data_IF_479189510422
#
_entry.id   IF_479189510422
#
_cell.length_a   1.000
_cell.length_b   1.000
_cell.length_c   1.000
_cell.angle_alpha   90.00
_cell.angle_beta   90.00
_cell.angle_gamma   90.00
#
_symmetry.space_group_name_H-M   'P 1'
#
loop_
_entity.id
_entity.type
_entity.pdbx_description
1 polymer ?
#
# COMPACT_ATOMS: atom_id res chain seq x y z
N UNK A 1 33.24 -9.25 -14.57
CA UNK A 1 32.55 -9.49 -13.32
C UNK A 1 32.32 -8.61 -11.86
N UNK A 2 33.36 -7.60 -11.65
CA UNK A 2 33.99 -6.92 -10.49
C UNK A 2 32.38 -5.19 -11.27
N UNK A 3 32.63 -4.89 -12.32
CA UNK A 3 31.56 -3.98 -12.24
C UNK A 3 29.53 -4.25 -12.65
N UNK A 4 29.61 -5.98 -12.81
CA UNK A 4 28.58 -6.23 -12.68
C UNK A 4 27.77 -6.78 -11.29
N UNK A 5 28.22 -7.31 -11.27
CA UNK A 5 28.22 -7.17 -9.10
C UNK A 5 28.13 -6.06 -8.39
N UNK A 6 28.71 -4.89 -8.76
CA UNK A 6 28.77 -3.60 -8.30
C UNK A 6 27.41 -2.80 -8.44
N UNK A 7 26.85 -3.34 -10.04
CA UNK A 7 25.51 -2.85 -10.70
C UNK A 7 24.42 -3.69 -9.79
N UNK A 8 24.61 -4.82 -9.77
CA UNK A 8 23.72 -5.79 -9.19
C UNK A 8 23.68 -5.12 -7.89
N UNK A 9 24.48 -4.86 -6.81
CA UNK A 9 24.48 -4.42 -5.65
C UNK A 9 23.39 -3.13 -5.48
N UNK A 10 24.13 -1.97 -6.11
CA UNK A 10 23.24 -0.85 -6.39
C UNK A 10 22.26 -0.98 -6.55
N UNK A 11 21.30 -1.75 -7.55
CA UNK A 11 19.99 -2.02 -7.80
C UNK A 11 18.98 -2.89 -6.72
N UNK A 12 19.96 -3.91 -5.86
CA UNK A 12 19.58 -4.23 -4.76
C UNK A 12 18.83 -3.69 -3.61
N UNK A 13 20.32 -2.69 -3.47
CA UNK A 13 19.78 -1.27 -2.39
C UNK A 13 18.93 -0.21 -2.66
N UNK A 14 18.55 -0.26 -4.23
CA UNK A 14 17.34 0.52 -4.60
C UNK A 14 16.00 0.08 -4.22
N UNK A 15 16.17 -1.54 -4.55
CA UNK A 15 14.67 -2.05 -4.09
C UNK A 15 14.45 -2.30 -3.21
N UNK A 16 15.16 -2.33 -1.80
CA UNK A 16 15.07 -1.75 -0.22
C UNK A 16 14.77 -0.80 0.01
N UNK A 17 15.39 0.38 -0.64
CA UNK A 17 15.05 1.76 -0.31
C UNK A 17 13.45 2.25 -0.71
N UNK A 18 13.18 1.56 -2.21
CA UNK A 18 11.69 1.49 -2.13
C UNK A 18 10.55 0.91 -1.30
N UNK A 19 11.15 -0.14 -0.68
CA UNK A 19 9.91 -0.90 0.37
C UNK A 19 10.10 -0.16 1.27
N UNK A 20 11.47 0.48 1.93
CA UNK A 20 10.98 1.19 3.23
C UNK A 20 10.36 2.27 2.88
N UNK A 21 11.01 3.22 1.96
CA UNK A 21 9.68 4.32 1.46
C UNK A 21 8.35 4.18 1.29
N UNK A 22 8.06 2.99 0.71
CA UNK A 22 6.39 2.38 0.79
C UNK A 22 6.09 2.37 2.18
N UNK A 23 6.49 1.49 3.13
CA UNK A 23 6.03 1.47 4.19
C UNK A 23 5.98 2.63 5.01
N UNK A 24 6.82 3.71 4.90
CA UNK A 24 6.87 5.26 5.55
C UNK A 24 5.75 6.34 5.00
N UNK A 25 5.22 5.79 4.20
CA UNK A 25 3.81 6.32 3.12
C UNK A 25 2.78 5.82 3.88
N UNK A 26 2.53 4.52 4.94
CA UNK A 26 1.72 4.07 5.72
C UNK A 26 1.40 4.64 6.86
N UNK A 27 0.27 5.74 7.05
CA UNK A 27 0.05 6.29 8.22
C UNK A 27 -0.25 5.13 9.34
N UNK A 28 0.30 4.90 10.42
CA UNK A 28 0.05 3.97 11.75
C UNK A 28 -1.52 3.87 12.07
N UNK A 29 -1.92 2.80 12.52
CA UNK A 29 -3.25 3.16 13.27
C UNK A 29 -2.78 2.31 14.69
N UNK A 30 -3.72 3.35 15.66
CA UNK A 30 -3.79 3.02 17.03
C UNK A 30 -4.38 2.01 17.29
N UNK A 31 -4.33 1.40 18.64
CA UNK A 31 -4.85 0.36 18.77
C UNK A 31 -6.49 1.32 19.50
N UNK A 32 -7.61 0.20 19.49
CA UNK A 32 -8.57 0.88 20.55
C UNK A 32 -8.56 1.05 21.61
N UNK A 33 -7.39 0.72 22.07
CA UNK A 33 -7.15 1.06 23.97
C UNK A 33 -6.84 2.27 23.80
N UNK A 34 -6.03 2.99 23.33
CA UNK A 34 -5.48 4.26 22.88
C UNK A 34 -5.72 5.24 21.57
N UNK A 35 -7.19 4.82 21.18
CA UNK A 35 -7.47 5.79 19.97
C UNK A 35 -6.73 7.22 19.97
N UNK A 36 -6.22 7.32 19.04
CA UNK A 36 -6.01 8.81 18.27
C UNK A 36 -6.35 9.03 16.93
N UNK A 37 -6.56 10.09 16.86
CA UNK A 37 -7.28 10.29 15.20
C UNK A 37 -5.83 11.07 14.63
N UNK A 38 -5.64 9.84 13.63
CA UNK A 38 -4.35 10.36 12.75
C UNK A 38 -5.04 10.82 11.22
N UNK A 39 -3.58 11.85 10.38
CA UNK A 39 -4.20 12.03 9.41
C UNK A 39 -4.01 10.77 8.68
N UNK A 40 -4.81 10.21 7.40
CA UNK A 40 -4.24 8.67 6.92
C UNK A 40 -3.42 9.28 5.96
N UNK A 41 -3.31 10.48 5.81
CA UNK A 41 -2.35 10.78 4.28
C UNK A 41 -0.59 11.16 5.23
N UNK A 42 -0.62 11.24 6.62
CA UNK A 42 0.69 11.41 7.30
C UNK A 42 1.50 11.44 6.69
N UNK A 43 2.26 10.21 6.33
CA UNK A 43 3.41 9.62 5.03
C UNK A 43 3.43 10.39 3.46
N UNK A 44 2.42 11.49 3.55
CA UNK A 44 2.54 11.58 2.45
C UNK A 44 2.44 13.49 2.67
N UNK A 45 2.47 13.90 3.74
CA UNK A 45 1.94 15.79 4.27
C UNK A 45 3.63 16.27 3.24
N UNK A 46 4.57 15.65 3.07
CA UNK A 46 5.10 16.60 2.85
C UNK A 46 5.25 17.10 1.15
N UNK A 47 4.72 16.53 0.37
CA UNK A 47 4.22 16.46 -1.02
C UNK A 47 2.96 17.43 -1.35
N UNK A 48 3.35 18.12 -2.56
CA UNK A 48 2.38 19.20 -2.52
C UNK A 48 0.94 18.47 -3.42
N UNK A 49 0.03 18.94 -2.79
CA UNK A 49 -1.50 18.32 -3.15
C UNK A 49 -1.91 17.87 -4.10
N UNK A 50 -1.60 18.48 -5.72
CA UNK A 50 -1.82 18.17 -7.06
C UNK A 50 -0.76 16.83 -7.20
N UNK A 51 0.20 16.56 -6.27
CA UNK A 51 1.49 15.93 -6.64
C UNK A 51 0.71 14.29 -6.21
N UNK A 52 0.48 14.56 -4.58
CA UNK A 52 -0.30 13.37 -4.06
C UNK A 52 -1.88 12.65 -4.76
N UNK A 53 -2.62 13.70 -5.02
CA UNK A 53 -3.79 13.66 -5.56
C UNK A 53 -3.41 12.40 -6.98
N UNK A 54 -2.08 12.99 -7.75
CA UNK A 54 -1.51 12.14 -8.73
C UNK A 54 -1.62 10.71 -8.48
N UNK A 55 -0.42 10.71 -7.38
CA UNK A 55 -0.26 9.42 -7.28
C UNK A 55 -1.27 8.85 -6.39
N UNK A 56 -1.89 8.59 -5.84
CA UNK A 56 -3.05 8.44 -5.15
C UNK A 56 -4.16 7.76 -5.95
N UNK A 57 -4.28 8.26 -7.10
CA UNK A 57 -5.76 8.23 -8.03
C UNK A 57 -4.76 7.18 -8.88
N UNK A 58 -3.56 7.22 -9.26
CA UNK A 58 -3.32 6.83 -9.87
C UNK A 58 -2.46 5.32 -9.76
N UNK A 59 -2.55 5.20 -8.11
CA UNK A 59 -1.73 3.82 -7.59
C UNK A 59 -2.75 3.01 -6.84
N UNK A 60 -3.59 3.59 -5.94
CA UNK A 60 -5.00 3.07 -5.35
C UNK A 60 -6.27 3.22 -5.83
N UNK A 61 -6.34 4.46 -6.49
CA UNK A 61 -7.97 5.25 -7.08
C UNK A 61 -8.81 5.99 -5.99
N UNK A 62 -7.70 6.17 -4.88
CA UNK A 62 -7.95 7.21 -3.59
C UNK A 62 -7.93 8.20 -4.30
N UNK A 63 -8.82 9.44 -3.79
CA UNK A 63 -8.96 10.70 -4.05
C UNK A 63 -9.04 11.77 -2.98
N UNK A 64 -8.14 12.62 -2.99
CA UNK A 64 -8.02 13.78 -2.02
C UNK A 64 -8.85 14.64 -2.06
N UNK A 65 -9.92 14.47 -2.70
CA UNK A 65 -10.96 15.66 -3.39
C UNK A 65 -12.45 14.79 -3.53
N UNK A 66 -13.90 15.71 -3.15
CA UNK A 66 -14.63 14.73 -3.44
C UNK A 66 -14.76 14.18 -5.31
N UNK A 67 -15.76 13.51 -5.31
CA UNK A 67 -16.02 13.27 -7.12
C UNK A 67 -16.54 14.70 -7.35
N UNK A 68 -16.18 14.72 -9.33
CA UNK A 68 -16.61 16.09 -9.73
C UNK A 68 -18.16 16.10 -9.81
N UNK A 69 -18.92 15.22 -9.67
CA UNK A 69 -20.50 15.27 -9.73
C UNK A 69 -20.37 15.72 -8.07
N UNK A 70 -19.96 15.73 -6.96
CA UNK A 70 -20.62 16.25 -5.90
C UNK A 70 -20.30 17.63 -6.08
N UNK A 71 -19.25 18.56 -6.64
CA UNK A 71 -19.56 19.88 -6.70
C UNK A 71 -20.25 20.66 -7.87
N UNK A 72 -20.35 19.57 -8.73
CA UNK A 72 -21.51 20.32 -10.02
C UNK A 72 -22.86 20.14 -9.31
N UNK A 73 -23.28 19.31 -8.29
CA UNK A 73 -24.34 19.79 -7.17
C UNK A 73 -24.63 20.53 -6.38
N UNK A 74 -23.59 21.03 -5.90
CA UNK A 74 -23.56 22.29 -5.05
C UNK A 74 -23.42 23.14 -5.92
N UNK A 75 -22.65 23.32 -7.12
CA UNK A 75 -23.12 24.42 -8.34
C UNK A 75 -24.88 24.36 -8.48
N UNK A 76 -25.22 23.77 -8.54
CA UNK A 76 -26.73 23.57 -8.83
C UNK A 76 -27.69 24.04 -8.16
N UNK A 77 -27.39 23.18 -6.78
CA UNK A 77 -27.92 24.42 -4.94
C UNK A 77 -27.51 25.66 -5.16
N UNK A 78 -26.81 26.28 -6.13
CA UNK A 78 -26.21 27.72 -5.87
C UNK A 78 -25.10 27.82 -4.69
N UNK A 79 -24.37 26.72 -4.02
CA UNK A 79 -24.13 26.78 -3.12
C UNK A 79 -22.40 26.70 -3.06
N UNK A 80 -22.01 26.62 -4.28
CA UNK A 80 -20.57 26.97 -5.48
C UNK A 80 -21.35 28.54 -6.73
N UNK A 81 -20.81 29.63 -6.84
CA UNK A 81 -21.64 30.07 -7.39
C UNK A 81 -19.85 30.26 -8.50
N UNK A 82 -20.47 30.93 -9.64
CA UNK A 82 -19.39 31.64 -10.73
C UNK A 82 -18.18 32.20 -10.32
N UNK A 83 -18.86 33.41 -9.41
CA UNK A 83 -17.34 34.06 -9.08
C UNK A 83 -16.74 33.18 -8.01
N UNK A 84 -16.98 32.23 -7.50
CA UNK A 84 -16.33 31.28 -6.62
C UNK A 84 -15.09 30.69 -7.41
N UNK A 85 -15.70 30.24 -8.58
CA UNK A 85 -14.70 29.51 -9.70
C UNK A 85 -13.63 30.19 -9.85
N UNK A 86 -14.42 31.20 -10.69
CA UNK A 86 -13.35 32.48 -11.03
C UNK A 86 -12.36 33.05 -10.27
N UNK A 87 -12.70 33.14 -8.51
CA UNK A 87 -11.74 33.38 -7.97
C UNK A 87 -10.78 32.13 -7.88
N UNK A 88 -11.20 31.27 -7.62
CA UNK A 88 -10.52 30.33 -7.95
C UNK A 88 -9.46 29.89 -8.94
N UNK A 89 -9.66 30.15 -10.27
CA UNK A 89 -9.34 30.04 -11.17
C UNK A 89 -8.14 31.30 -11.59
N UNK A 90 -8.42 32.44 -10.65
CA UNK A 90 -7.60 33.25 -10.77
C UNK A 90 -6.32 33.55 -10.11
N UNK A 91 -6.71 32.69 -8.55
CA UNK A 91 -5.48 32.58 -7.78
C UNK A 91 -4.84 30.86 -8.53
N UNK A 92 -5.24 30.29 -8.89
CA UNK A 92 -4.18 29.11 -9.70
C UNK A 92 -3.44 30.19 -10.86
N UNK A 93 -3.66 31.29 -10.92
CA UNK A 93 -3.23 31.88 -12.72
C UNK A 93 -3.69 31.17 -13.99
N UNK A 94 -4.90 30.67 -13.76
CA UNK A 94 -5.75 30.45 -15.10
C UNK A 94 -6.25 31.41 -15.86
N UNK A 95 -6.22 31.17 -17.43
CA UNK A 95 -7.02 32.54 -18.15
C UNK A 95 -8.26 32.01 -18.62
N UNK A 96 -8.61 30.92 -17.85
CA UNK A 96 -10.15 30.35 -18.55
C UNK A 96 -11.04 30.22 -17.71
N UNK A 97 -12.13 31.15 -18.42
CA UNK A 97 -13.25 31.42 -17.86
C UNK A 97 -14.15 30.72 -17.32
N UNK A 98 -14.89 30.78 -15.98
CA UNK A 98 -15.38 29.88 -15.41
C UNK A 98 -16.58 29.40 -16.43
N UNK A 99 -17.00 30.28 -16.91
CA UNK A 99 -18.12 29.20 -17.67
C UNK A 99 -17.61 28.06 -18.70
N UNK A 100 -16.23 28.39 -19.49
CA UNK A 100 -15.58 27.39 -20.30
C UNK A 100 -14.94 26.32 -19.35
N UNK A 101 -14.42 26.51 -17.85
CA UNK A 101 -14.33 25.53 -17.14
C UNK A 101 -15.16 24.88 -16.65
N UNK A 102 -16.47 25.19 -16.91
CA UNK A 102 -18.09 24.49 -16.34
C UNK A 102 -18.67 23.86 -17.71
N UNK A 103 -18.38 24.42 -18.68
CA UNK A 103 -18.28 23.97 -19.83
C UNK A 103 -17.46 22.44 -20.29
N UNK A 104 -16.08 22.41 -19.91
CA UNK A 104 -14.86 21.29 -19.91
C UNK A 104 -15.59 20.26 -19.51
N UNK A 105 -15.67 20.95 -17.69
CA UNK A 105 -16.36 19.27 -16.67
C UNK A 105 -16.89 18.89 -17.05
N UNK A 106 -18.36 19.62 -17.70
CA UNK A 106 -19.29 18.55 -18.14
C UNK A 106 -19.52 17.47 -18.76
N UNK A 107 -18.05 17.93 -19.82
CA UNK A 107 -17.79 16.79 -20.65
C UNK A 107 -16.73 15.98 -19.97
N UNK A 108 -16.30 15.76 -19.12
CA UNK A 108 -15.38 15.17 -18.31
C UNK A 108 -15.94 14.27 -18.10
N UNK A 109 -15.20 12.70 -18.25
CA UNK A 109 -15.28 11.95 -17.50
C UNK A 109 -14.24 11.54 -16.91
N UNK A 110 -14.36 11.17 -15.26
CA UNK A 110 -13.80 10.91 -14.55
C UNK A 110 -13.26 9.60 -15.12
N UNK A 111 -11.18 9.33 -15.21
CA UNK A 111 -11.34 7.98 -15.53
C UNK A 111 -9.45 7.98 -14.96
N UNK A 112 -9.60 7.50 -14.02
CA UNK A 112 -8.39 7.21 -13.03
C UNK A 112 -8.71 5.70 -12.06
N UNK A 113 -8.55 4.43 -13.49
CA UNK A 113 -8.98 3.36 -12.73
C UNK A 113 -7.18 2.96 -12.38
N UNK A 114 -6.63 2.59 -11.28
CA UNK A 114 -5.65 1.87 -10.89
C UNK A 114 -5.11 1.47 -11.66
N UNK A 115 -3.86 0.71 -11.81
CA UNK A 115 -3.33 -0.46 -12.25
C UNK A 115 -3.80 -1.73 -11.63
N UNK A 116 -3.81 -2.43 -11.86
CA UNK A 116 -4.57 -4.40 -11.02
C UNK A 116 -2.70 -4.66 -10.64
N UNK A 117 -3.08 -5.19 -9.53
CA UNK A 117 -2.00 -5.93 -8.73
C UNK A 117 -1.81 -7.59 -9.37
N UNK A 118 -0.99 -8.37 -8.87
CA UNK A 118 -0.59 -9.73 -9.34
C UNK A 118 -1.84 -10.25 -9.52
N UNK A 119 -2.70 -10.44 -8.02
CA UNK A 119 -3.86 -11.07 -7.70
C UNK A 119 -5.24 -10.17 -8.57
N UNK A 120 -5.38 -8.94 -9.17
CA UNK A 120 -6.41 -8.88 -9.77
C UNK A 120 -5.74 -9.12 -10.96
N UNK A 121 -4.79 -8.99 -11.95
CA UNK A 121 -4.63 -10.00 -12.87
C UNK A 121 -4.82 -11.32 -12.71
N UNK A 122 -4.07 -12.28 -12.04
CA UNK A 122 -4.70 -13.16 -11.59
C UNK A 122 -6.32 -13.83 -11.89
N UNK A 123 -7.03 -12.61 -10.85
CA UNK A 123 -8.46 -13.18 -11.00
C UNK A 123 -9.04 -13.24 -12.55
N UNK A 124 -8.35 -11.82 -13.35
CA UNK A 124 -9.17 -11.86 -14.90
C UNK A 124 -8.77 -13.05 -15.43
N UNK A 125 -7.83 -13.81 -15.35
CA UNK A 125 -7.27 -15.08 -15.99
C UNK A 125 -7.64 -15.92 -15.90
N UNK A 126 -8.03 -16.28 -14.43
CA UNK A 126 -8.23 -17.56 -13.91
C UNK A 126 -9.99 -17.48 -13.48
N UNK A 127 -10.76 -16.47 -13.44
CA UNK A 127 -12.22 -16.50 -12.59
C UNK A 127 -12.17 -16.80 -11.35
N UNK A 128 -11.09 -16.53 -10.49
CA UNK A 128 -11.38 -16.96 -9.14
C UNK A 128 -10.89 -15.48 -8.23
N UNK A 129 -11.72 -15.38 -6.93
CA UNK A 129 -11.09 -14.28 -6.82
C UNK A 129 -9.59 -14.66 -5.52
N UNK A 130 -8.64 -14.25 -6.81
CA UNK A 130 -7.63 -13.97 -5.83
C UNK A 130 -6.97 -13.32 -4.95
N UNK A 131 -7.82 -12.07 -5.06
CA UNK A 131 -7.48 -10.85 -4.06
C UNK A 131 -7.80 -11.07 -2.89
N UNK A 132 -9.18 -11.53 -2.41
CA UNK A 132 -9.88 -11.71 -1.39
C UNK A 132 -8.97 -13.02 -0.66
N UNK A 133 -8.82 -13.96 -1.41
CA UNK A 133 -7.94 -15.39 -0.79
C UNK A 133 -6.69 -14.42 -0.06
N UNK A 134 -5.78 -13.92 -0.97
CA UNK A 134 -4.78 -13.35 -0.22
C UNK A 134 -4.98 -12.58 0.68
N UNK A 135 -5.54 -11.24 0.47
CA UNK A 135 -6.28 -10.61 1.94
C UNK A 135 -6.45 -11.97 3.12
N UNK A 136 -7.21 -12.22 2.94
CA UNK A 136 -7.83 -13.64 4.22
C UNK A 136 -6.66 -14.28 4.55
N UNK A 137 -5.71 -14.81 3.48
CA UNK A 137 -4.47 -15.66 4.68
C UNK A 137 -3.38 -14.82 5.25
N UNK A 138 -3.07 -13.32 4.16
CA UNK A 138 -2.31 -12.16 5.37
C UNK A 138 -3.06 -12.07 6.46
N UNK A 139 -4.88 -11.81 6.67
CA UNK A 139 -5.34 -11.39 7.58
C UNK A 139 -5.65 -12.64 8.64
N UNK A 140 -5.72 -13.46 8.41
CA UNK A 140 -5.40 -14.64 9.39
C UNK A 140 -4.07 -14.87 9.95
N UNK A 141 -3.08 -14.85 9.75
CA UNK A 141 -1.85 -14.73 9.93
C UNK A 141 -1.75 -13.78 10.65
N UNK A 142 -2.26 -12.77 10.58
CA UNK A 142 -1.91 -11.22 11.34
C UNK A 142 -2.46 -11.23 12.51
N UNK A 143 -3.54 -11.67 12.40
CA UNK A 143 -4.60 -11.98 13.90
C UNK A 143 -3.95 -12.93 14.99
N UNK A 144 -3.48 -14.00 14.19
CA UNK A 144 -2.70 -15.20 15.34
C UNK A 144 -1.27 -14.47 16.01
N UNK A 145 -0.82 -13.95 14.96
CA UNK A 145 0.51 -13.30 14.88
C UNK A 145 0.61 -12.24 16.46
N UNK A 146 -0.42 -11.28 15.91
CA UNK A 146 -0.41 -10.09 16.81
C UNK A 146 -1.56 -10.51 17.74
N UNK A 147 -1.89 -11.17 18.55
CA UNK A 147 -2.72 -11.52 19.15
C UNK A 147 -1.86 -11.20 20.74
N UNK A 148 -2.15 -10.32 21.54
CA UNK A 148 -2.03 -10.03 22.76
C UNK A 148 -2.44 -10.88 23.89
N UNK A 149 -2.49 -12.54 23.36
CA UNK A 149 -3.16 -13.55 24.29
C UNK A 149 -4.81 -13.53 24.38
N UNK A 150 -5.69 -13.27 23.79
CA UNK A 150 -6.98 -13.36 23.54
C UNK A 150 -7.18 -15.02 23.23
N UNK A 151 -6.04 -15.77 22.43
CA UNK A 151 -6.08 -17.19 21.91
C UNK A 151 -5.66 -17.67 23.47
N UNK A 152 -6.41 -19.13 23.49
CA UNK A 152 -6.08 -19.77 25.10
C UNK A 152 -4.98 -20.63 24.37
N UNK A 153 -4.15 -20.42 23.26
CA UNK A 153 -3.09 -21.14 22.92
C UNK A 153 -2.15 -20.10 22.11
N UNK A 154 -0.92 -20.12 22.68
CA UNK A 154 0.02 -19.31 22.18
C UNK A 154 0.65 -19.76 20.99
N UNK A 155 1.08 -18.65 19.87
CA UNK A 155 1.47 -19.25 18.75
C UNK A 155 2.73 -19.88 19.16
N UNK A 156 3.31 -21.56 17.70
CA UNK A 156 4.47 -21.92 17.96
C UNK A 156 5.59 -21.30 17.63
N UNK A 157 5.26 -19.67 17.03
CA UNK A 157 6.43 -19.06 16.35
C UNK A 157 6.28 -17.48 16.90
N UNK A 158 5.39 -17.37 18.01
CA UNK A 158 5.90 -15.87 18.98
C UNK A 158 7.36 -15.72 18.91
N UNK A 159 8.18 -16.42 19.56
CA UNK A 159 9.50 -15.84 19.60
C UNK A 159 10.22 -15.84 18.24
N UNK A 160 9.83 -15.75 16.86
CA UNK A 160 10.06 -15.12 15.67
C UNK A 160 9.78 -14.08 15.35
N UNK A 161 10.63 -13.28 14.55
CA UNK A 161 10.04 -11.76 13.94
C UNK A 161 9.31 -12.18 13.01
N UNK A 162 8.33 -10.98 12.71
CA UNK A 162 6.70 -11.14 11.63
C UNK A 162 7.40 -11.43 10.32
N UNK A 163 8.34 -11.65 9.59
CA UNK A 163 8.62 -12.80 8.21
C UNK A 163 8.79 -14.02 8.61
N UNK A 164 9.51 -14.55 9.23
CA UNK A 164 10.09 -15.83 10.00
C UNK A 164 8.69 -16.21 10.42
N UNK A 165 7.75 -16.29 11.31
CA UNK A 165 6.48 -16.20 11.85
C UNK A 165 5.91 -16.80 10.45
N UNK A 166 5.72 -15.98 9.51
CA UNK A 166 5.05 -16.04 8.71
C UNK A 166 5.29 -17.46 7.42
N UNK A 167 6.26 -17.35 7.41
CA UNK A 167 7.23 -17.93 6.38
C UNK A 167 6.54 -20.08 6.80
N UNK A 168 6.78 -20.04 8.44
CA UNK A 168 6.80 -21.28 8.84
C UNK A 168 5.24 -21.36 9.10
N UNK A 169 4.45 -20.36 9.17
CA UNK A 169 2.98 -20.71 8.96
C UNK A 169 2.33 -21.13 7.98
N UNK A 170 2.65 -20.15 6.62
CA UNK A 170 2.41 -20.16 5.32
C UNK A 170 3.19 -21.89 4.57
N UNK A 171 4.21 -22.65 4.87
CA UNK A 171 4.69 -23.43 4.76
C UNK A 171 4.01 -24.93 5.13
N UNK A 172 3.12 -24.61 6.26
CA UNK A 172 2.70 -25.61 6.48
C UNK A 172 0.69 -25.03 5.87
N UNK A 173 0.68 -24.36 5.85
CA UNK A 173 -0.94 -23.94 5.18
C UNK A 173 -1.14 -24.82 3.45
N UNK A 174 -2.59 -25.46 3.58
CA UNK A 174 -2.75 -26.33 2.75
C UNK A 174 -3.50 -25.45 2.21
N UNK A 175 -4.60 -24.17 2.05
CA UNK A 175 -5.37 -23.58 1.51
C UNK A 175 -4.82 -23.05 0.47
N UNK A 176 -3.94 -22.80 0.53
CA UNK A 176 -3.39 -22.01 -1.39
C UNK A 176 -3.99 -23.30 -1.98
N UNK A 177 -3.23 -24.79 -1.95
CA UNK A 177 -3.13 -25.87 -2.63
C UNK A 177 -4.71 -26.35 -3.10
N UNK A 178 -5.58 -26.16 -1.96
CA UNK A 178 -6.86 -26.24 -2.12
C UNK A 178 -7.20 -25.55 -3.09
N UNK A 179 -7.00 -24.12 -3.30
CA UNK A 179 -7.21 -22.66 -4.26
C UNK A 179 -6.73 -23.08 -5.44
N UNK A 180 -5.92 -24.15 -5.50
CA UNK A 180 -5.45 -24.23 -6.87
C UNK A 180 -3.84 -24.31 -7.46
N UNK A 181 -3.13 -23.31 -5.97
CA UNK A 181 -1.17 -23.31 -5.79
C UNK A 181 -1.36 -24.74 -5.52
N UNK A 182 -1.08 -25.80 -6.30
CA UNK A 182 -0.42 -26.71 -5.83
C UNK A 182 0.94 -26.68 -5.31
N UNK A 183 1.78 -26.20 -4.88
CA UNK A 183 3.33 -26.16 -5.09
C UNK A 183 3.47 -25.21 -3.54
N UNK A 184 2.65 -24.32 -3.91
CA UNK A 184 2.68 -23.15 -2.68
C UNK A 184 3.46 -23.22 -1.79
N UNK A 185 3.40 -24.40 -0.71
CA UNK A 185 4.26 -24.63 0.85
C UNK A 185 5.37 -25.41 0.16
N UNK A 186 5.80 -25.57 -0.83
CA UNK A 186 7.32 -25.75 -1.29
C UNK A 186 7.95 -24.68 -2.36
N UNK A 187 7.08 -23.43 -2.86
CA UNK A 187 7.77 -22.35 -3.39
C UNK A 187 8.14 -21.42 -2.14
N UNK A 188 7.09 -21.56 -0.81
CA UNK A 188 7.02 -20.80 0.60
C UNK A 188 8.60 -21.27 1.09
N UNK A 189 8.94 -22.86 1.21
CA UNK A 189 9.84 -23.26 1.65
C UNK A 189 11.23 -23.14 1.28
N UNK A 190 11.26 -22.61 -0.59
CA UNK A 190 12.21 -22.29 -1.25
C UNK A 190 13.11 -20.97 -1.18
N UNK A 191 12.02 -19.72 -0.89
CA UNK A 191 12.18 -18.45 -1.07
C UNK A 191 13.56 -18.51 -0.23
N UNK A 192 14.32 -17.06 0.15
CA UNK A 192 14.99 -16.58 0.94
C UNK A 192 13.95 -16.23 1.87
N UNK A 193 15.48 -16.34 3.34
CA UNK A 193 15.29 -16.53 4.78
C UNK A 193 15.25 -14.87 5.39
N UNK A 194 15.50 -13.94 4.75
CA UNK A 194 15.31 -12.98 5.15
C UNK A 194 14.49 -12.02 4.55
N UNK A 195 13.46 -11.06 4.57
CA UNK A 195 12.41 -10.56 4.26
C UNK A 195 13.66 -9.43 3.27
N UNK A 196 14.52 -9.08 3.55
CA UNK A 196 15.11 -8.34 1.81
C UNK A 196 15.42 -8.98 1.42
N UNK A 197 16.25 -10.45 1.45
CA UNK A 197 16.43 -10.94 0.36
C UNK A 197 15.22 -11.33 -0.30
N UNK A 198 13.99 -11.81 0.36
CA UNK A 198 12.87 -12.03 -0.33
C UNK A 198 12.11 -11.38 -1.44
N UNK A 199 12.21 -9.96 -0.30
CA UNK A 199 11.93 -9.02 -1.63
C UNK A 199 12.75 -8.67 -2.74
N UNK A 200 13.50 -8.63 -2.66
CA UNK A 200 14.63 -9.06 -4.15
C UNK A 200 14.34 -9.72 -4.57
N UNK A 201 14.08 -10.90 -4.80
CA UNK A 201 13.87 -12.22 -5.04
C UNK A 201 12.54 -12.50 -5.96
N UNK A 202 11.54 -11.65 -5.18
CA UNK A 202 10.25 -11.30 -5.60
C UNK A 202 10.16 -10.73 -6.83
N UNK A 203 10.77 -9.77 -6.63
CA UNK A 203 10.90 -8.10 -7.24
C UNK A 203 11.49 -8.45 -8.59
N UNK A 204 12.56 -9.18 -8.72
CA UNK A 204 13.23 -9.79 -9.53
C UNK A 204 12.57 -10.82 -10.52
N UNK A 205 11.86 -11.70 -9.84
CA UNK A 205 11.10 -12.82 -10.51
C UNK A 205 9.96 -12.59 -11.05
N UNK A 206 9.44 -11.67 -10.08
CA UNK A 206 7.95 -10.88 -11.26
C UNK A 206 8.63 -9.84 -12.53
N UNK A 207 9.62 -9.14 -12.41
CA UNK A 207 10.27 -8.59 -13.24
C UNK A 207 9.89 -7.05 -12.91
N UNK A 208 9.49 -6.69 -11.70
CA UNK A 208 8.82 -5.25 -11.83
C UNK A 208 9.96 -4.42 -12.00
N UNK A 209 9.51 -3.42 -13.21
CA UNK A 209 10.58 -2.03 -13.24
C UNK A 209 10.39 -1.15 -12.23
N UNK A 210 11.97 -0.86 -11.77
CA UNK A 210 12.27 0.07 -10.85
C UNK A 210 11.22 1.20 -11.00
N UNK A 211 10.76 1.92 -11.68
CA UNK A 211 10.32 3.24 -12.10
C UNK A 211 8.75 3.29 -11.48
N UNK A 212 8.37 2.07 -11.55
CA UNK A 212 6.91 1.88 -11.15
C UNK A 212 6.73 0.98 -9.72
N UNK A 213 8.13 0.57 -8.92
CA UNK A 213 8.35 -0.34 -7.53
C UNK A 213 7.63 0.46 -6.49
N UNK A 214 7.95 1.86 -6.23
CA UNK A 214 7.09 2.21 -4.76
C UNK A 214 5.65 2.32 -4.67
N UNK A 215 5.42 2.52 -6.60
CA UNK A 215 4.09 2.52 -6.81
C UNK A 215 3.46 1.28 -6.15
N UNK A 216 3.60 0.40 -6.76
CA UNK A 216 3.13 -0.88 -6.65
C UNK A 216 3.89 -1.41 -4.99
N UNK A 217 4.52 -1.71 -4.38
CA UNK A 217 4.90 -1.71 -3.17
C UNK A 217 4.43 -0.87 -2.32
N UNK A 218 3.26 0.25 -2.25
CA UNK A 218 2.87 1.01 -1.75
C UNK A 218 1.13 0.40 -2.16
N UNK A 219 0.79 0.12 -3.55
CA UNK A 219 -0.67 -0.03 -3.71
C UNK A 219 -0.54 -1.74 -2.46
N UNK A 220 0.40 -2.61 -2.81
CA UNK A 220 -0.01 -4.04 -1.89
C UNK A 220 0.28 -3.49 -0.82
N UNK A 221 0.83 -3.09 0.11
CA UNK A 221 0.58 -2.47 1.41
C UNK A 221 -0.92 -2.06 1.38
N UNK A 222 -1.13 -1.12 0.72
CA UNK A 222 -2.91 -0.20 0.81
C UNK A 222 -3.80 -1.35 0.38
N UNK A 223 -3.36 -2.56 -0.11
CA UNK A 223 -4.71 -3.72 0.10
C UNK A 223 -4.51 -4.64 0.75
N UNK A 224 -4.48 -4.22 2.18
CA UNK A 224 -4.00 -4.59 3.60
C UNK A 224 -3.82 -3.78 4.35
N UNK A 225 -4.61 -2.56 4.09
CA UNK A 225 -4.10 -1.23 4.99
C UNK A 225 -4.54 -1.40 5.99
N UNK A 226 -5.33 -2.14 6.92
CA UNK A 226 -5.37 -2.02 8.28
C UNK A 226 -4.54 -2.82 9.12
N UNK A 227 -4.03 -3.87 8.73
CA UNK A 227 -2.70 -4.82 9.23
C UNK A 227 -1.25 -3.98 8.70
N UNK A 228 -1.34 -3.25 7.01
CA UNK A 228 -0.10 -2.42 7.29
C UNK A 228 0.38 -1.72 8.07
N UNK A 229 -1.28 -0.24 8.55
CA UNK A 229 -1.01 0.35 9.37
C UNK A 229 -0.79 0.18 10.93
N UNK A 230 -1.40 -1.23 11.31
CA UNK A 230 -1.04 -1.81 12.56
C UNK A 230 1.01 -2.01 12.66
N UNK A 231 1.13 -2.50 11.85
CA UNK A 231 2.56 -3.08 12.15
C UNK A 231 3.70 -1.66 11.44
N UNK A 232 2.90 -1.04 11.22
CA UNK A 232 3.54 0.36 10.93
C UNK A 232 3.57 1.22 12.54
N UNK A 233 2.64 1.06 13.32
CA UNK A 233 2.25 1.42 14.64
C UNK A 233 2.91 0.78 15.38
N UNK A 234 3.30 -0.55 15.32
CA UNK A 234 4.70 -1.22 16.38
C UNK A 234 6.14 -0.74 15.99
N UNK A 235 6.13 -0.53 14.48
CA UNK A 235 7.53 0.19 14.49
C UNK A 235 7.68 1.16 15.17
N UNK A 236 6.81 2.34 14.59
CA UNK A 236 7.06 3.53 15.66
C UNK A 236 6.61 3.47 17.11
N UNK A 237 6.22 2.73 17.90
CA UNK A 237 6.44 1.90 18.95
C UNK A 237 7.42 1.96 19.60
N UNK A 238 8.24 0.85 18.81
CA UNK A 238 9.45 0.07 19.14
C UNK A 238 10.41 1.56 18.98
N UNK A 239 10.29 2.46 17.28
CA UNK A 239 11.14 3.56 17.31
C UNK A 239 10.99 4.36 18.32
N UNK A 240 10.00 4.81 19.25
CA UNK A 240 10.20 5.43 20.44
C UNK A 240 10.56 4.76 21.37
N UNK A 241 10.66 3.36 21.74
CA UNK A 241 11.63 2.23 22.99
C UNK A 241 12.76 2.85 22.21
N UNK A 242 13.22 2.49 21.27
CA UNK A 242 14.83 2.64 20.31
C UNK A 242 14.96 4.12 20.19
N UNK A 243 14.54 5.05 20.16
CA UNK A 243 15.44 6.30 20.89
C UNK A 243 16.52 5.69 22.10
N UNK A 244 16.42 4.43 22.58
CA UNK A 244 16.84 4.03 23.12
C UNK A 244 17.58 3.12 22.63
N UNK A 245 17.66 2.94 21.47
CA UNK A 245 18.29 1.50 21.15
C UNK A 245 18.05 1.10 19.17
N UNK A 246 18.66 1.35 18.79
CA UNK A 246 18.73 1.77 16.92
C UNK A 246 18.68 0.68 16.36
N UNK A 247 17.20 0.03 15.59
CA UNK A 247 17.35 -0.47 14.34
C UNK A 247 15.53 -0.87 13.91
N UNK A 248 15.95 -0.27 12.13
CA UNK A 248 14.52 -0.27 11.52
C UNK A 248 13.77 -1.37 10.81
N UNK A 249 13.96 -2.59 10.29
CA UNK A 249 13.36 -3.14 9.96
C UNK A 249 13.39 -4.58 10.82
N UNK A 250 12.03 -4.85 10.79
CA UNK A 250 11.79 -6.40 11.53
C UNK A 250 10.10 -6.59 10.79
#
# INVERSE_FOLDING_TARGET
MKKMENTLKIQNDQILAFAENACHLIAPLWPLKNFVAVNPYQGLGDRPFRSTELFLSNTIGSHLHMPVHYYLEKIRDGQITLSDISEALQNQGSIVSAEDFLGAINQHKERSTPPDLLTECAMKIENQNWPSFVIERISHFCAGYFDEGQAYWSSPWSDQPLFRAWKEYAAIDFSPAIMGLKLFRERVRSIPDSPEETIIHCVQTLNIPLESLERYLFALLSSVGGWASWARYQNWQAGLEKKNDNTPLQ
#
